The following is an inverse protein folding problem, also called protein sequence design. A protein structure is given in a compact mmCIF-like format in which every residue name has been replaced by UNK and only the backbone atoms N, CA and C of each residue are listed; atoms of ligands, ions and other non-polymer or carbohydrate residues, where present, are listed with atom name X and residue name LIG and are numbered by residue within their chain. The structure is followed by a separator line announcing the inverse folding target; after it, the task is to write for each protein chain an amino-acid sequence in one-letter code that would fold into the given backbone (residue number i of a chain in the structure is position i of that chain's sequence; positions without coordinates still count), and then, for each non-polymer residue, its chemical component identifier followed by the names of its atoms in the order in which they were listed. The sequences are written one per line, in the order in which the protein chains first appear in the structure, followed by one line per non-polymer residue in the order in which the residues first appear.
data_IF_864549938531
#
_entry.id   IF_864549938531
#
_cell.length_a   1.000
_cell.length_b   1.000
_cell.length_c   1.000
_cell.angle_alpha   90.00
_cell.angle_beta   90.00
_cell.angle_gamma   90.00
#
_symmetry.space_group_name_H-M   'P 1'
#
loop_
_entity.id
_entity.type
_entity.pdbx_description
1 polymer ?
#
# COMPACT_ATOMS: atom_id res chain seq x y z
N UNK A 1 -15.43 -21.56 -11.78
CA UNK A 1 -13.71 -21.43 -11.21
C UNK A 1 -13.64 -21.97 -10.47
N UNK A 2 -12.70 -22.78 -9.41
CA UNK A 2 -12.85 -22.76 -7.90
C UNK A 2 -12.27 -21.12 -7.09
N UNK A 3 -13.21 -21.09 -6.34
CA UNK A 3 -13.54 -19.95 -5.64
C UNK A 3 -12.09 -19.45 -4.53
N UNK A 4 -11.25 -20.60 -4.57
CA UNK A 4 -9.83 -20.43 -3.91
C UNK A 4 -8.95 -19.38 -5.19
N UNK A 5 -9.14 -19.55 -6.73
CA UNK A 5 -8.07 -19.41 -7.48
C UNK A 5 -7.65 -17.88 -7.57
N UNK A 6 -9.70 -17.42 -7.89
CA UNK A 6 -9.75 -15.52 -7.89
C UNK A 6 -9.14 -14.98 -6.55
N UNK A 7 -9.33 -15.80 -5.28
CA UNK A 7 -8.67 -14.51 -3.91
C UNK A 7 -7.26 -14.74 -3.75
N UNK A 8 -7.37 -16.02 -4.67
CA UNK A 8 -5.21 -16.37 -4.38
C UNK A 8 -4.87 -15.23 -5.33
N UNK A 9 -5.41 -14.91 -7.05
CA UNK A 9 -5.02 -13.66 -7.92
C UNK A 9 -5.14 -13.03 -7.13
N UNK A 10 -5.94 -12.22 -6.24
CA UNK A 10 -6.26 -10.37 -5.68
C UNK A 10 -5.17 -10.70 -4.54
N UNK A 11 -4.94 -11.81 -4.39
CA UNK A 11 -3.82 -11.90 -2.95
C UNK A 11 -2.59 -11.41 -3.58
N UNK A 12 -2.06 -11.86 -4.81
CA UNK A 12 -0.85 -11.35 -5.36
C UNK A 12 -0.82 -10.39 -5.94
N UNK A 13 -2.06 -10.16 -6.60
CA UNK A 13 -2.08 -8.62 -7.04
C UNK A 13 -1.64 -7.40 -5.95
N UNK A 14 -2.42 -7.64 -4.77
CA UNK A 14 -2.49 -6.69 -3.52
C UNK A 14 -0.80 -7.15 -2.83
N UNK A 15 -0.27 -8.12 -3.08
CA UNK A 15 0.97 -8.18 -2.39
C UNK A 15 1.86 -7.53 -3.66
N UNK A 16 1.90 -7.42 -5.06
CA UNK A 16 2.53 -7.26 -5.49
C UNK A 16 2.39 -5.06 -5.87
N UNK A 17 1.25 -4.85 -5.39
CA UNK A 17 0.89 -3.55 -5.21
C UNK A 17 1.46 -2.50 -4.37
N UNK A 18 1.40 -3.71 -3.15
CA UNK A 18 1.88 -2.75 -1.89
C UNK A 18 3.24 -2.45 -1.78
N UNK A 19 4.29 -2.97 -1.97
CA UNK A 19 5.63 -2.63 -2.37
C UNK A 19 6.03 -1.95 -3.07
N UNK A 20 5.07 -1.49 -4.56
CA UNK A 20 5.19 -0.31 -5.60
C UNK A 20 4.67 0.97 -4.73
N UNK A 21 3.73 1.17 -3.72
CA UNK A 21 3.00 2.04 -3.19
C UNK A 21 3.70 2.93 -2.09
N UNK A 22 4.26 1.48 -1.56
CA UNK A 22 5.49 1.61 -0.19
C UNK A 22 6.75 2.36 -0.82
N UNK A 23 7.34 1.76 -1.78
CA UNK A 23 8.69 2.25 -2.35
C UNK A 23 8.40 3.95 -2.71
N UNK A 24 7.49 4.16 -3.42
CA UNK A 24 6.87 5.51 -3.89
C UNK A 24 7.12 6.48 -3.16
N UNK A 25 6.58 6.29 -1.70
CA UNK A 25 5.95 7.06 -0.58
C UNK A 25 7.58 7.11 -0.13
N UNK A 26 8.52 6.02 0.10
CA UNK A 26 10.20 6.83 0.56
C UNK A 26 10.76 7.84 -0.65
N UNK A 27 10.64 7.61 -1.72
CA UNK A 27 11.25 7.98 -3.00
C UNK A 27 10.87 9.79 -2.30
N UNK A 28 9.44 10.28 -1.77
CA UNK A 28 9.38 11.65 -0.91
C UNK A 28 10.26 12.20 -0.06
N UNK A 29 10.47 10.97 0.84
CA UNK A 29 11.34 11.10 2.02
C UNK A 29 12.59 11.29 1.77
N UNK A 30 13.78 10.64 1.01
CA UNK A 30 15.07 10.51 -0.08
C UNK A 30 14.98 11.94 -0.61
N UNK A 31 14.21 12.49 -1.30
CA UNK A 31 14.66 13.78 -1.51
C UNK A 31 14.19 14.30 -0.92
N UNK A 32 13.47 14.42 0.28
CA UNK A 32 13.58 15.93 1.26
C UNK A 32 14.44 15.73 2.36
N UNK A 33 15.29 14.41 2.69
CA UNK A 33 16.54 14.48 3.40
C UNK A 33 17.71 14.97 2.64
N UNK A 34 17.93 14.62 1.52
CA UNK A 34 19.03 15.33 0.56
C UNK A 34 19.10 16.49 0.06
N UNK A 35 18.00 17.20 0.95
CA UNK A 35 18.75 18.90 0.60
C UNK A 35 18.50 19.95 -0.35
N UNK A 36 17.43 19.18 -1.40
CA UNK A 36 17.30 20.00 -2.44
C UNK A 36 16.01 20.77 -1.56
N UNK A 37 16.67 21.83 -1.26
CA UNK A 37 15.30 22.77 -1.35
C UNK A 37 15.12 22.88 0.40
N UNK A 38 15.31 24.20 1.05
CA UNK A 38 15.11 24.42 2.22
C UNK A 38 13.85 24.80 2.51
N UNK A 39 13.73 23.67 3.89
CA UNK A 39 11.72 23.75 4.67
C UNK A 39 11.22 25.38 5.10
N UNK A 40 11.49 26.35 4.57
CA UNK A 40 11.32 27.63 5.01
C UNK A 40 9.72 27.73 4.82
N UNK A 41 9.44 27.74 3.65
CA UNK A 41 7.88 27.64 3.26
C UNK A 41 6.81 27.19 3.59
N UNK A 42 5.79 27.91 4.77
CA UNK A 42 4.81 26.85 4.73
C UNK A 42 3.39 26.64 3.79
N UNK A 43 3.86 24.97 3.68
CA UNK A 43 3.14 24.07 2.52
C UNK A 43 1.78 24.51 2.68
N UNK A 44 0.92 24.77 2.06
CA UNK A 44 -0.67 25.14 1.77
C UNK A 44 -1.52 24.18 3.25
N UNK A 45 -2.05 24.71 3.29
CA UNK A 45 -3.00 23.95 4.39
C UNK A 45 -3.65 22.98 3.84
N UNK A 46 -3.69 21.58 4.59
CA UNK A 46 -4.63 20.51 3.93
C UNK A 46 -5.96 20.83 3.21
N UNK A 47 -6.04 20.59 2.28
CA UNK A 47 -7.83 20.78 1.85
C UNK A 47 -8.54 20.08 2.68
N UNK A 48 -9.43 20.71 3.33
CA UNK A 48 -10.32 19.69 3.87
C UNK A 48 -10.96 18.21 2.51
N UNK A 49 -11.16 18.98 1.65
CA UNK A 49 -11.25 18.10 0.82
C UNK A 49 -10.39 16.90 0.31
N UNK A 50 -9.29 16.63 1.16
CA UNK A 50 -8.54 15.43 1.13
C UNK A 50 -9.24 14.54 2.37
N UNK A 51 -9.95 14.99 3.77
CA UNK A 51 -10.22 14.60 4.66
C UNK A 51 -11.86 14.37 3.99
N UNK A 52 -12.73 14.74 3.46
CA UNK A 52 -14.13 14.33 2.71
C UNK A 52 -13.71 13.50 2.10
N UNK A 53 -12.69 13.36 1.04
CA UNK A 53 -12.20 12.30 -0.12
C UNK A 53 -12.05 11.00 1.09
N UNK A 54 -11.14 11.03 2.33
CA UNK A 54 -11.04 9.67 3.08
C UNK A 54 -12.52 9.38 3.56
N UNK A 55 -12.96 10.30 3.95
CA UNK A 55 -14.61 10.18 4.52
C UNK A 55 -15.37 9.14 3.26
N UNK A 56 -15.21 9.42 2.08
CA UNK A 56 -16.40 9.04 0.99
C UNK A 56 -15.37 6.98 0.72
N UNK A 57 -13.94 7.39 0.79
CA UNK A 57 -13.40 5.99 0.37
C UNK A 57 -13.61 4.99 1.79
N UNK A 58 -13.70 5.81 2.45
CA UNK A 58 -14.77 4.44 4.27
C UNK A 58 -15.79 4.38 4.00
N UNK A 59 -16.58 5.39 3.08
CA UNK A 59 -17.89 4.60 2.98
C UNK A 59 -18.07 3.88 2.17
N UNK A 60 -17.24 4.03 1.06
CA UNK A 60 -17.20 2.83 0.16
C UNK A 60 -16.72 1.68 0.29
N UNK A 61 -15.56 1.45 1.22
CA UNK A 61 -15.24 0.22 2.04
C UNK A 61 -16.30 -0.48 2.75
N UNK A 62 -17.17 0.57 3.58
CA UNK A 62 -18.13 -0.12 4.29
C UNK A 62 -19.62 -0.65 3.04
N UNK A 63 -19.76 -0.19 1.91
CA UNK A 63 -20.88 -0.21 1.32
C UNK A 63 -20.07 -1.65 0.57
N UNK A 64 -19.05 -1.65 0.37
CA UNK A 64 -18.70 -3.02 -0.68
C UNK A 64 -18.78 -4.27 0.71
N UNK A 65 -18.32 -4.11 1.72
CA UNK A 65 -18.64 -5.54 2.99
C UNK A 65 -20.22 -6.03 2.98
N UNK A 66 -20.93 -4.92 2.41
CA UNK A 66 -22.53 -5.63 2.47
C UNK A 66 -22.99 -6.01 1.62
N UNK A 67 -22.27 -6.34 0.17
CA UNK A 67 -22.05 -7.32 -0.74
C UNK A 67 -23.33 -7.32 -1.87
N UNK A 68 -24.50 -6.12 -1.10
CA UNK A 68 -25.51 -6.17 -2.05
C UNK A 68 -25.19 -5.77 -3.37
N UNK A 69 -26.59 -5.79 -4.03
CA UNK A 69 -26.51 -5.07 -5.24
C UNK A 69 -26.75 -3.38 -5.52
N UNK A 70 -27.09 -2.84 -4.41
CA UNK A 70 -27.12 -1.36 -3.86
C UNK A 70 -25.89 -0.76 -2.92
N UNK A 71 -24.77 -2.38 -2.31
CA UNK A 71 -23.64 -2.07 -1.91
C UNK A 71 -22.49 -1.78 -2.89
N UNK A 72 -22.90 -2.49 -4.27
CA UNK A 72 -21.99 -2.36 -5.72
C UNK A 72 -22.32 -1.20 -5.96
N UNK A 73 -23.33 -0.73 -6.20
CA UNK A 73 -23.85 0.58 -6.92
C UNK A 73 -23.35 1.64 -6.08
N UNK A 74 -23.37 1.37 -4.77
CA UNK A 74 -22.92 2.86 -3.72
C UNK A 74 -21.52 2.65 -3.88
N UNK A 75 -20.49 1.72 -4.26
CA UNK A 75 -19.18 1.76 -4.31
C UNK A 75 -18.92 2.76 -5.53
N UNK A 76 -19.52 2.18 -6.39
CA UNK A 76 -19.46 3.11 -7.77
C UNK A 76 -19.42 4.09 -7.80
N UNK A 77 -20.07 4.94 -7.44
CA UNK A 77 -20.91 6.33 -7.53
C UNK A 77 -19.71 7.07 -6.03
N UNK A 78 -19.33 6.45 -5.26
CA UNK A 78 -18.91 6.75 -4.09
C UNK A 78 -17.36 6.75 -5.01
N UNK A 79 -16.91 6.10 -5.69
CA UNK A 79 -15.68 5.74 -6.56
C UNK A 79 -15.04 6.72 -7.34
N UNK A 80 -16.35 7.21 -8.05
CA UNK A 80 -16.50 7.97 -8.93
C UNK A 80 -16.43 9.50 -8.33
N UNK A 81 -17.18 10.14 -7.43
CA UNK A 81 -17.14 11.14 -6.05
C UNK A 81 -15.56 11.40 -5.57
N UNK A 82 -14.48 10.15 -5.04
CA UNK A 82 -13.39 10.12 -4.65
C UNK A 82 -12.63 11.08 -6.27
N UNK A 83 -12.92 10.35 -7.81
CA UNK A 83 -12.36 11.15 -8.33
C UNK A 83 -12.35 12.35 -9.07
N UNK A 84 -13.86 12.87 -8.67
CA UNK A 84 -13.86 14.41 -8.82
C UNK A 84 -13.30 15.20 -7.87
N UNK A 85 -13.53 14.40 -6.59
CA UNK A 85 -13.02 15.43 -5.60
C UNK A 85 -11.40 15.65 -5.92
N UNK A 86 -11.00 14.23 -6.04
CA UNK A 86 -8.84 14.35 -7.02
C UNK A 86 -8.60 15.42 -7.36
N UNK A 87 -9.72 15.62 -8.64
CA UNK A 87 -9.12 16.37 -9.77
C UNK A 87 -9.51 17.58 -9.29
N UNK A 88 -10.48 18.03 -8.26
CA UNK A 88 -10.24 19.60 -7.40
C UNK A 88 -8.83 19.76 -7.20
N UNK A 89 -8.62 18.58 -6.11
CA UNK A 89 -7.59 18.80 -5.22
C UNK A 89 -6.55 19.18 -6.16
N UNK A 90 -5.92 19.05 -7.31
CA UNK A 90 -5.09 18.82 -8.53
C UNK A 90 -5.09 20.17 -9.01
N UNK A 91 -6.24 20.82 -9.16
CA UNK A 91 -6.53 22.06 -9.31
C UNK A 91 -5.73 22.99 -9.00
N UNK A 92 -6.58 22.62 -7.54
CA UNK A 92 -5.96 23.61 -6.30
C UNK A 92 -4.68 23.68 -6.13
N UNK A 93 -3.51 22.70 -5.97
CA UNK A 93 -2.54 22.56 -6.11
C UNK A 93 -1.90 23.00 -7.59
N UNK A 94 -2.45 22.73 -8.59
CA UNK A 94 -1.92 23.63 -9.64
C UNK A 94 -1.67 25.03 -9.55
N UNK A 95 -2.91 26.11 -9.09
CA UNK A 95 -2.64 27.29 -9.03
C UNK A 95 -1.99 27.46 -7.54
N UNK A 96 -1.65 27.26 -7.00
CA UNK A 96 -0.82 27.40 -5.84
C UNK A 96 0.47 27.19 -6.51
N UNK A 97 1.28 26.19 -7.39
CA UNK A 97 2.24 25.96 -7.92
C UNK A 97 2.88 27.25 -8.68
N UNK A 98 1.30 27.91 -9.42
CA UNK A 98 1.66 29.15 -10.16
C UNK A 98 2.26 30.56 -9.31
N UNK A 99 1.69 30.55 -7.82
CA UNK A 99 1.42 31.47 -7.17
C UNK A 99 2.78 31.67 -6.00
N UNK A 100 2.73 30.84 -5.52
CA UNK A 100 3.51 30.30 -4.54
C UNK A 100 4.55 29.40 -4.46
N UNK A 101 5.45 29.36 -5.33
CA UNK A 101 6.72 28.70 -5.48
C UNK A 101 6.52 27.09 -4.92
N UNK A 102 5.37 26.66 -4.79
CA UNK A 102 5.56 25.18 -4.26
C UNK A 102 7.25 24.32 -4.79
N UNK A 103 7.62 23.63 -4.09
CA UNK A 103 9.00 23.01 -4.09
C UNK A 103 8.53 21.56 -5.26
N UNK A 104 9.37 22.00 -6.14
CA UNK A 104 8.71 20.66 -7.73
C UNK A 104 8.92 19.34 -6.73
N UNK A 105 9.62 18.61 -6.56
CA UNK A 105 9.84 17.89 -6.01
C UNK A 105 8.73 16.76 -4.79
N UNK A 106 8.23 18.32 -4.04
CA UNK A 106 6.69 17.61 -3.22
C UNK A 106 6.02 17.61 -4.54
N UNK A 107 5.47 18.89 -4.90
CA UNK A 107 4.63 18.36 -6.56
C UNK A 107 4.89 16.86 -6.80
N UNK A 108 5.63 16.83 -7.59
CA UNK A 108 6.34 15.47 -8.33
C UNK A 108 6.02 14.47 -7.32
N UNK A 109 5.81 14.10 -6.24
CA UNK A 109 5.99 13.06 -5.12
C UNK A 109 4.07 12.69 -5.16
N UNK A 110 3.78 14.59 -4.41
CA UNK A 110 2.03 14.40 -4.82
C UNK A 110 1.41 13.71 -5.86
N UNK A 111 1.72 14.33 -7.27
CA UNK A 111 1.19 13.56 -8.41
C UNK A 111 1.41 12.39 -9.00
N UNK A 112 2.52 12.14 -8.51
CA UNK A 112 2.85 10.65 -8.95
C UNK A 112 2.34 9.36 -7.78
N UNK A 113 1.96 9.92 -6.65
CA UNK A 113 1.16 9.21 -5.73
C UNK A 113 -0.62 9.59 -5.68
N UNK A 114 -0.83 10.56 -5.68
CA UNK A 114 -1.94 10.77 -6.24
C UNK A 114 -2.59 9.89 -7.41
N UNK A 115 -1.76 9.89 -8.50
CA UNK A 115 -2.31 9.38 -9.79
C UNK A 115 -2.02 8.15 -9.66
N UNK A 116 -1.10 7.30 -8.99
CA UNK A 116 -0.99 6.26 -9.02
C UNK A 116 -2.20 5.57 -8.05
N UNK A 117 -2.26 5.87 -7.31
CA UNK A 117 -3.70 5.73 -6.50
C UNK A 117 -5.10 5.64 -7.46
N UNK A 118 -4.90 7.49 -8.38
CA UNK A 118 -6.13 7.32 -8.97
C UNK A 118 -6.60 6.32 -9.72
N UNK A 119 -5.35 5.76 -10.73
CA UNK A 119 -5.44 4.48 -11.70
C UNK A 119 -5.81 3.82 -11.02
N UNK A 120 -5.47 3.14 -9.79
CA UNK A 120 -6.45 1.74 -9.25
C UNK A 120 -7.74 1.72 -8.85
N UNK A 121 -7.98 2.77 -8.64
CA UNK A 121 -9.24 3.48 -7.73
C UNK A 121 -10.23 3.53 -9.60
N UNK A 122 -9.28 3.42 -10.17
CA UNK A 122 -10.45 3.29 -12.08
C UNK A 122 -10.91 1.77 -11.66
N UNK A 123 -9.45 1.13 -11.23
CA UNK A 123 -9.19 -0.72 -11.73
C UNK A 123 -10.67 -0.94 -11.04
N UNK A 124 -10.89 -0.44 -9.46
CA UNK A 124 -11.46 -0.92 -8.79
C UNK A 124 -13.12 -0.42 -9.34
N UNK A 125 -13.35 0.63 -10.09
CA UNK A 125 -14.29 1.09 -10.61
C UNK A 125 -15.00 0.21 -11.72
N UNK A 126 -14.03 -0.46 -12.51
CA UNK A 126 -13.84 -1.65 -13.55
C UNK A 126 -14.34 -3.26 -13.35
N UNK A 127 -13.84 -3.23 -11.70
CA UNK A 127 -14.48 -4.09 -10.85
C UNK A 127 -15.86 -4.28 -10.69
N UNK A 128 -16.09 -3.20 -10.07
CA UNK A 128 -17.63 -2.75 -9.78
C UNK A 128 -18.57 -2.94 -10.78
N UNK A 129 -18.22 -2.61 -12.29
CA UNK A 129 -19.20 -2.25 -13.39
C UNK A 129 -19.03 -3.85 -13.35
N UNK A 130 -18.12 -4.46 -13.88
CA UNK A 130 -18.17 -5.65 -14.04
C UNK A 130 -18.83 -6.72 -13.15
N UNK A 131 -18.77 -6.59 -11.57
CA UNK A 131 -19.07 -7.57 -10.65
C UNK A 131 -20.88 -6.71 -10.68
N UNK A 132 -21.26 -5.83 -10.71
CA UNK A 132 -22.63 -5.26 -11.24
C UNK A 132 -23.44 -6.08 -12.28
N UNK A 133 -22.84 -6.15 -13.74
CA UNK A 133 -23.34 -6.98 -14.84
C UNK A 133 -23.33 -7.87 -14.60
N UNK A 134 -22.85 -8.52 -13.99
CA UNK A 134 -22.52 -9.97 -13.70
C UNK A 134 -23.56 -10.30 -12.55
N UNK A 135 -24.32 -9.60 -11.98
CA UNK A 135 -24.87 -9.68 -10.45
C UNK A 135 -26.42 -10.57 -10.31
N UNK A 136 -25.88 -11.73 -9.78
CA UNK A 136 -27.22 -13.04 -9.54
C UNK A 136 -27.21 -13.29 -8.22
N UNK A 137 -28.14 -13.01 -7.85
CA UNK A 137 -28.36 -13.28 -5.95
C UNK A 137 -27.95 -13.99 -5.54
N UNK A 138 -28.02 -15.57 -6.09
CA UNK A 138 -27.75 -16.68 -5.56
C UNK A 138 -26.49 -17.32 -6.47
N UNK A 139 -25.62 -17.89 -5.67
CA UNK A 139 -24.13 -18.85 -6.27
C UNK A 139 -22.88 -18.19 -5.08
N UNK A 140 -22.36 -18.89 -5.16
CA UNK A 140 -20.79 -19.12 -4.07
C UNK A 140 -19.91 -17.83 -5.28
N UNK A 141 -19.95 -18.03 -6.32
CA UNK A 141 -18.86 -17.17 -7.68
C UNK A 141 -19.63 -15.97 -7.17
N UNK A 142 -20.60 -15.59 -7.05
CA UNK A 142 -21.05 -14.16 -6.38
C UNK A 142 -20.39 -13.80 -5.21
N UNK A 143 -20.87 -14.59 -4.34
CA UNK A 143 -20.05 -14.12 -3.01
C UNK A 143 -18.83 -14.48 -2.97
N UNK A 144 -17.75 -14.99 -3.63
CA UNK A 144 -16.75 -15.16 -3.54
C UNK A 144 -15.90 -13.82 -4.47
N UNK A 145 -16.78 -13.27 -5.44
CA UNK A 145 -16.59 -11.90 -6.59
C UNK A 145 -16.55 -10.89 -5.38
N UNK A 146 -18.11 -10.70 -4.46
CA UNK A 146 -18.28 -9.84 -3.43
C UNK A 146 -17.31 -9.20 -2.43
N UNK A 147 -16.56 -10.43 -1.75
CA UNK A 147 -15.50 -10.61 -1.10
C UNK A 147 -14.44 -10.45 -1.40
N UNK A 148 -13.97 -10.25 -2.45
CA UNK A 148 -12.88 -9.93 -3.45
C UNK A 148 -13.01 -8.23 -3.55
N UNK A 149 -13.96 -7.56 -4.26
CA UNK A 149 -14.42 -6.89 -4.04
C UNK A 149 -14.06 -5.93 -3.00
N UNK A 150 -14.83 -6.09 -1.54
CA UNK A 150 -14.51 -5.70 -0.25
C UNK A 150 -13.11 -5.58 -0.25
N UNK A 151 -12.33 -6.55 -0.17
CA UNK A 151 -10.73 -6.61 -0.18
C UNK A 151 -10.09 -5.55 -0.63
N UNK A 152 -10.14 -5.73 -2.02
CA UNK A 152 -9.55 -4.70 -2.81
C UNK A 152 -9.66 -3.17 -1.95
N UNK A 153 -11.16 -2.75 -2.21
CA UNK A 153 -11.72 -1.27 -1.74
C UNK A 153 -11.18 -1.41 -0.15
N UNK A 154 -10.64 -2.07 0.27
CA UNK A 154 -10.48 -2.06 1.54
C UNK A 154 -8.73 -1.82 1.50
N UNK A 155 -7.87 -2.34 0.81
CA UNK A 155 -6.92 -1.93 0.33
C UNK A 155 -6.45 -0.48 -0.08
N UNK A 156 -7.63 -0.43 -0.99
CA UNK A 156 -7.09 1.25 -1.89
C UNK A 156 -7.60 2.26 -0.65
N UNK A 157 -8.23 2.17 0.38
CA UNK A 157 -8.77 2.73 1.66
C UNK A 157 -7.62 2.82 2.50
N UNK A 158 -6.81 1.60 3.07
CA UNK A 158 -5.61 1.68 3.35
C UNK A 158 -4.05 2.71 2.80
N UNK A 159 -3.72 2.06 1.49
CA UNK A 159 -3.23 2.77 0.72
C UNK A 159 -3.23 3.67 0.84
N UNK A 160 -4.75 4.72 0.81
CA UNK A 160 -5.28 6.31 0.74
C UNK A 160 -4.91 6.93 2.56
N UNK A 161 -5.05 6.42 3.21
CA UNK A 161 -4.38 6.55 4.93
C UNK A 161 -3.12 6.78 4.46
N UNK A 162 -2.70 5.69 3.81
CA UNK A 162 -1.00 5.76 4.06
C UNK A 162 -0.56 7.10 2.84
N UNK A 163 -0.95 6.96 2.15
CA UNK A 163 -0.64 8.52 1.56
C UNK A 163 -1.04 9.71 2.19
N UNK A 164 -1.92 10.03 3.05
CA UNK A 164 -2.33 11.21 3.77
C UNK A 164 -1.27 11.08 5.10
N UNK A 165 -1.02 9.95 5.34
CA UNK A 165 0.03 10.18 6.83
C UNK A 165 1.30 10.45 5.58
N UNK A 166 1.95 10.43 4.77
CA UNK A 166 3.24 10.59 4.05
C UNK A 166 2.71 12.32 4.10
N UNK A 167 2.07 12.81 3.26
CA UNK A 167 1.99 13.72 2.87
C UNK A 167 1.79 14.64 4.18
N UNK A 168 1.08 14.21 5.24
CA UNK A 168 1.38 15.02 6.18
C UNK A 168 2.44 14.95 7.24
N UNK A 169 3.35 14.24 6.93
CA UNK A 169 4.92 14.01 7.83
C UNK A 169 5.66 14.64 7.19
N UNK A 170 5.52 15.07 6.00
CA UNK A 170 6.39 15.72 5.02
C UNK A 170 6.11 16.93 5.03
N UNK A 171 5.16 17.05 5.55
CA UNK A 171 5.02 18.70 5.90
C UNK A 171 5.58 19.26 7.32
N UNK A 172 5.90 18.43 8.09
CA UNK A 172 6.14 18.65 9.37
C UNK A 172 8.44 19.15 9.48
N UNK A 173 8.36 20.39 9.36
CA UNK A 173 9.61 21.17 9.30
C UNK A 173 11.08 20.52 10.27
N UNK A 174 10.84 19.77 11.34
CA UNK A 174 11.72 19.37 12.24
C UNK A 174 11.16 17.79 12.34
N UNK A 175 11.36 16.43 11.99
CA UNK A 175 11.07 15.21 12.03
C UNK A 175 11.30 14.83 13.31
N UNK A 176 12.83 15.14 13.87
CA UNK A 176 13.29 14.53 15.03
C UNK A 176 12.83 15.18 16.12
N UNK A 177 12.05 16.31 16.02
CA UNK A 177 10.91 16.92 17.52
C UNK A 177 9.97 16.21 17.50
N UNK A 178 9.60 15.12 16.60
CA UNK A 178 7.90 14.72 16.13
C UNK A 178 7.92 13.87 17.44
N UNK A 179 6.38 13.59 17.92
CA UNK A 179 5.94 11.98 18.88
C UNK A 179 5.96 11.17 17.48
N UNK A 180 5.79 11.16 16.31
CA UNK A 180 5.67 10.48 15.51
C UNK A 180 7.57 9.58 15.21
N UNK A 181 8.32 10.41 15.18
CA UNK A 181 9.93 9.74 15.20
C UNK A 181 10.26 8.33 16.00
N UNK A 182 9.84 8.59 17.06
CA UNK A 182 10.22 7.89 18.01
C UNK A 182 9.57 6.67 17.88
N UNK A 183 8.65 6.64 17.57
CA UNK A 183 7.11 5.56 16.88
C UNK A 183 8.03 5.24 15.61
N UNK A 184 8.19 5.75 14.54
CA UNK A 184 8.50 5.05 13.37
C UNK A 184 9.72 4.30 13.71
N UNK A 185 11.07 4.68 14.07
CA UNK A 185 12.11 4.35 14.42
C UNK A 185 11.69 2.55 15.59
N UNK A 186 10.53 2.72 16.01
CA UNK A 186 10.34 1.72 17.09
C UNK A 186 9.35 0.74 16.28
N UNK A 187 9.09 0.62 15.00
CA UNK A 187 8.07 0.33 14.05
C UNK A 187 9.15 -0.54 13.40
N UNK A 188 10.44 0.18 12.74
CA UNK A 188 11.37 -0.24 11.60
C UNK A 188 12.21 -1.30 13.14
N UNK A 189 12.50 -1.02 13.96
CA UNK A 189 13.11 -1.91 14.53
C UNK A 189 11.97 -3.40 15.26
N UNK A 190 10.87 -3.61 15.22
CA UNK A 190 9.96 -4.62 15.39
C UNK A 190 9.94 -5.00 13.86
N UNK A 191 9.98 -4.42 12.89
CA UNK A 191 9.53 -4.88 11.58
C UNK A 191 11.07 -5.71 11.42
N UNK A 192 12.64 -4.82 11.74
CA UNK A 192 13.55 -5.36 12.09
C UNK A 192 13.98 -6.63 12.42
N UNK A 193 13.31 -7.08 13.63
CA UNK A 193 13.39 -8.20 14.50
C UNK A 193 12.61 -9.23 13.90
N UNK A 194 11.59 -8.92 13.66
CA UNK A 194 10.63 -10.20 12.95
C UNK A 194 11.19 -10.24 11.34
N UNK A 195 12.02 -9.37 10.43
CA UNK A 195 12.73 -10.08 9.27
C UNK A 195 13.67 -11.21 9.76
N UNK A 196 14.55 -10.42 11.08
CA UNK A 196 15.74 -11.46 11.54
C UNK A 196 15.32 -12.75 11.76
N UNK A 197 13.83 -13.38 12.79
CA UNK A 197 13.66 -14.04 13.20
C UNK A 197 13.46 -14.87 12.24
N UNK A 198 12.54 -14.47 10.74
CA UNK A 198 12.15 -15.45 10.13
C UNK A 198 13.53 -16.19 8.92
N UNK A 199 14.53 -14.86 8.82
CA UNK A 199 16.30 -15.28 8.74
C UNK A 199 16.55 -16.14 9.52
N UNK A 200 16.66 -16.18 10.68
CA UNK A 200 17.29 -17.42 11.60
C UNK A 200 16.52 -18.54 11.05
N UNK A 201 15.30 -18.76 11.30
CA UNK A 201 14.30 -19.88 11.21
C UNK A 201 14.71 -20.62 9.94
N UNK A 202 14.82 -19.62 8.81
CA UNK A 202 15.34 -20.18 7.85
C UNK A 202 17.09 -20.83 7.45
N UNK A 203 17.68 -20.39 8.19
CA UNK A 203 18.98 -20.56 8.36
C UNK A 203 19.37 -22.31 9.43
N UNK A 204 18.43 -22.20 9.98
CA UNK A 204 18.04 -23.26 11.50
C UNK A 204 17.79 -24.57 10.47
N UNK A 205 16.41 -24.17 9.19
CA UNK A 205 15.75 -25.24 8.59
C UNK A 205 16.55 -25.95 7.61
N UNK A 206 17.96 -25.19 6.86
CA UNK A 206 18.88 -25.62 6.01
C UNK A 206 19.61 -26.69 6.73
N UNK A 207 20.48 -25.92 7.39
CA UNK A 207 21.44 -26.69 8.22
C UNK A 207 21.19 -28.22 9.24
N UNK A 208 19.70 -28.18 9.34
CA UNK A 208 18.79 -29.42 10.06
C UNK A 208 19.05 -30.84 9.29
N UNK A 209 19.02 -30.13 7.68
CA UNK A 209 18.65 -30.32 6.47
C UNK A 209 20.28 -30.95 5.69
N UNK A 210 21.30 -30.50 6.41
CA UNK A 210 22.30 -31.01 5.59
C UNK A 210 22.89 -30.05 4.47
N UNK A 211 22.30 -28.73 3.98
CA UNK A 211 22.45 -28.21 3.18
C UNK A 211 23.58 -26.86 3.74
N UNK A 212 24.89 -27.13 4.31
CA UNK A 212 25.52 -26.33 5.00
C UNK A 212 26.19 -25.53 4.02
N UNK A 213 26.35 -25.42 2.71
CA UNK A 213 26.47 -24.41 1.89
C UNK A 213 25.54 -23.07 1.95
N UNK A 214 24.25 -23.46 1.57
CA UNK A 214 23.18 -22.63 1.55
C UNK A 214 22.75 -22.50 2.72
N UNK A 215 23.13 -22.94 3.72
CA UNK A 215 22.56 -21.65 5.30
C UNK A 215 23.86 -21.39 5.11
N UNK A 216 25.23 -20.95 4.82
CA UNK A 216 25.86 -20.39 4.90
C UNK A 216 25.85 -19.07 4.32
N UNK A 217 25.38 -19.02 2.69
CA UNK A 217 24.98 -18.79 1.98
C UNK A 217 23.87 -17.55 2.37
N UNK A 218 22.99 -18.07 3.01
CA UNK A 218 21.23 -17.41 3.93
C UNK A 218 21.94 -16.45 5.05
N UNK A 219 22.96 -16.18 5.34
CA UNK A 219 23.29 -14.98 5.78
C UNK A 219 23.26 -14.19 5.35
N UNK A 220 23.39 -13.79 3.61
CA UNK A 220 22.93 -12.80 3.16
C UNK A 220 21.62 -13.10 2.90
N UNK A 221 20.13 -11.55 3.39
CA UNK A 221 19.17 -11.60 3.42
C UNK A 221 18.49 -12.07 2.12
N UNK A 222 18.59 -11.21 1.16
CA UNK A 222 18.32 -11.39 -0.42
C UNK A 222 18.15 -12.97 -1.00
N UNK A 223 19.28 -13.60 -0.85
CA UNK A 223 19.45 -14.89 -1.50
C UNK A 223 19.08 -15.86 0.01
N UNK A 224 18.82 -15.59 1.00
CA UNK A 224 17.97 -16.64 2.14
C UNK A 224 16.09 -16.69 1.72
N UNK A 225 16.08 -15.65 1.26
CA UNK A 225 14.76 -15.21 0.99
C UNK A 225 14.47 -16.07 -0.81
N UNK A 226 15.26 -15.62 -1.60
CA UNK A 226 15.11 -16.26 -2.81
C UNK A 226 15.17 -17.44 -2.69
N UNK A 227 16.38 -18.56 -2.04
CA UNK A 227 15.89 -19.73 -2.09
C UNK A 227 15.40 -20.26 -1.39
N UNK A 228 14.40 -19.85 -0.68
CA UNK A 228 12.99 -20.65 0.53
C UNK A 228 11.67 -20.28 -0.47
N UNK A 229 12.07 -19.20 -1.45
CA UNK A 229 10.84 -18.59 -2.00
C UNK A 229 10.31 -19.43 -3.11
N UNK A 230 12.02 -20.10 -3.89
CA UNK A 230 12.03 -20.65 -5.15
C UNK A 230 11.22 -22.56 -4.72
N UNK A 231 12.10 -22.97 -3.53
CA UNK A 231 11.41 -23.85 -3.36
C UNK A 231 10.56 -23.88 -1.98
N UNK A 232 9.48 -23.30 -2.03
CA UNK A 232 8.61 -22.88 -1.61
C UNK A 232 7.38 -24.26 -1.07
N UNK A 233 7.58 -24.86 -2.67
CA UNK A 233 5.85 -26.05 -2.60
C UNK A 233 7.69 -27.51 -1.88
N UNK A 234 8.22 -27.35 -2.60
CA UNK A 234 9.44 -28.71 -1.86
C UNK A 234 9.55 -28.60 -0.10
N UNK A 235 9.47 -27.24 0.38
CA UNK A 235 9.92 -27.14 1.55
C UNK A 235 8.56 -26.62 2.34
N UNK A 236 7.40 -26.78 2.06
CA UNK A 236 6.80 -26.26 2.68
C UNK A 236 6.32 -25.14 3.35
N UNK A 237 7.08 -24.05 2.93
CA UNK A 237 7.73 -23.10 2.93
C UNK A 237 6.79 -21.86 2.91
N UNK A 238 5.96 -22.27 1.80
CA UNK A 238 5.11 -20.76 0.89
C UNK A 238 4.63 -19.68 2.07
N UNK A 239 3.64 -19.87 3.34
CA UNK A 239 2.82 -19.22 3.86
C UNK A 239 4.30 -18.76 4.79
N UNK A 240 5.16 -19.06 5.19
CA UNK A 240 6.09 -18.48 5.85
C UNK A 240 7.56 -17.68 4.79
N UNK A 241 7.56 -17.63 3.73
CA UNK A 241 8.33 -17.20 2.87
C UNK A 241 7.68 -15.57 2.41
N UNK A 242 6.06 -16.19 1.82
CA UNK A 242 5.14 -14.49 2.44
C UNK A 242 5.30 -14.13 3.07
N UNK A 243 5.10 -14.22 4.29
CA UNK A 243 5.20 -13.30 5.50
C UNK A 243 6.76 -12.70 5.67
N UNK A 244 7.75 -13.41 5.67
CA UNK A 244 9.22 -13.19 5.66
C UNK A 244 9.06 -11.97 4.92
N UNK A 245 8.74 -12.04 3.33
CA UNK A 245 8.59 -11.36 2.20
C UNK A 245 8.12 -9.89 2.44
N UNK A 246 6.69 -10.14 3.29
CA UNK A 246 6.08 -8.66 3.60
C UNK A 246 6.74 -8.16 4.82
N UNK A 247 7.23 -8.28 6.05
CA UNK A 247 7.98 -8.52 6.90
C UNK A 247 9.22 -7.75 6.20
N UNK A 248 9.88 -7.67 5.29
CA UNK A 248 11.52 -7.73 5.05
C UNK A 248 11.00 -6.61 4.08
N UNK A 249 9.86 -5.71 3.36
CA UNK A 249 9.15 -4.99 2.52
C UNK A 249 9.20 -3.89 3.31
N UNK A 250 7.65 -4.35 4.64
CA UNK A 250 7.62 -2.82 5.53
C UNK A 250 8.84 -2.77 6.28
N UNK A 251 9.57 -3.51 6.34
CA UNK A 251 11.30 -3.00 7.37
C UNK A 251 12.11 -2.21 6.29
N UNK A 252 12.15 -2.54 5.21
CA UNK A 252 12.91 -1.57 4.24
C UNK A 252 12.15 -0.59 4.23
N UNK A 253 11.28 -0.28 3.79
CA UNK A 253 10.23 0.97 4.23
C UNK A 253 10.29 1.35 5.49
N UNK A 254 10.36 1.12 6.56
CA UNK A 254 10.72 2.09 7.46
C UNK A 254 11.73 2.06 8.34
N UNK A 255 12.79 1.72 7.80
CA UNK A 255 14.18 2.09 7.84
C UNK A 255 14.82 3.32 7.47
N UNK A 256 14.30 3.88 6.04
CA UNK A 256 14.77 4.60 4.61
C UNK A 256 13.99 5.96 5.65
#
# INVERSE_FOLDING_TARGET
MNNETSSMGLRVLIASLAPLFIATMFCGWYFRDTGVGSTTEALPALPLLLLLSTAILAALSYSAEKGTFAGLKASLVLGFAFLISQSFVWSDLIKAETGAGVHPMYAFNFYLMTALHAAHVVGGLVYSIVSLQSFKKDGEEMQQRVRNHAVYWHFLGATWIGILLNLLAIRVPNPEESFLAPLSAAVCLVLLVIVLVYQAIAIKMLWRRGERVFAAFSLLLPVAFLHIWARGEELDTQKMALRWGIAQALLLVAMM
#
